data_IF_068815461715
#
_entry.id   IF_068815461715
#
_cell.length_a   1.000
_cell.length_b   1.000
_cell.length_c   1.000
_cell.angle_alpha   90.00
_cell.angle_beta   90.00
_cell.angle_gamma   90.00
#
_symmetry.space_group_name_H-M   'P 1'
#
loop_
_entity.id
_entity.type
_entity.pdbx_description
1 polymer ?
#
# COMPACT_ATOMS: atom_id res chain seq x y z
N UNK A 1 -9.62 -17.52 -46.83
CA UNK A 1 -9.11 -17.82 -47.27
C UNK A 1 -7.77 -17.40 -46.71
N UNK A 2 -6.60 -17.81 -46.30
CA UNK A 2 -5.03 -17.95 -46.37
C UNK A 2 -4.69 -17.24 -44.84
N UNK A 3 -3.48 -18.14 -44.49
CA UNK A 3 -2.44 -18.19 -43.35
C UNK A 3 -1.58 -17.14 -43.07
N UNK A 4 -1.20 -16.78 -41.90
CA UNK A 4 0.23 -17.07 -41.41
C UNK A 4 0.27 -16.76 -39.92
N UNK A 5 0.93 -17.50 -39.19
CA UNK A 5 1.79 -17.48 -38.25
C UNK A 5 2.86 -16.89 -38.46
N UNK A 6 3.09 -16.23 -36.87
CA UNK A 6 3.94 -15.77 -36.09
C UNK A 6 3.79 -16.17 -34.68
N UNK A 7 4.68 -17.25 -34.03
CA UNK A 7 4.71 -18.11 -32.50
C UNK A 7 6.13 -17.18 -32.24
N UNK A 8 5.55 -16.64 -30.96
CA UNK A 8 6.59 -16.69 -29.89
C UNK A 8 6.12 -16.55 -29.16
N UNK A 9 6.08 -17.81 -28.20
CA UNK A 9 6.02 -18.39 -26.59
C UNK A 9 6.41 -17.48 -25.90
N UNK A 10 5.61 -17.09 -24.72
CA UNK A 10 5.84 -18.05 -23.45
C UNK A 10 4.93 -17.31 -22.61
N UNK A 11 4.00 -18.10 -21.44
CA UNK A 11 3.98 -17.86 -20.36
C UNK A 11 2.68 -17.51 -20.25
N UNK A 12 1.49 -17.68 -19.79
CA UNK A 12 0.38 -18.01 -19.45
C UNK A 12 1.33 -17.53 -17.70
N UNK A 13 0.13 -16.43 -17.34
CA UNK A 13 -1.12 -16.93 -15.56
C UNK A 13 -1.87 -15.57 -15.38
N UNK A 14 -2.81 -16.03 -15.80
CA UNK A 14 -4.31 -15.22 -15.61
C UNK A 14 -4.31 -15.23 -14.27
N UNK A 15 -4.18 -13.96 -13.85
CA UNK A 15 -4.62 -13.66 -12.65
C UNK A 15 -6.05 -13.20 -12.38
N UNK A 16 -6.55 -15.00 -12.39
CA UNK A 16 -8.00 -14.98 -11.90
C UNK A 16 -7.33 -15.31 -10.21
N UNK A 17 -8.21 -14.58 -9.42
CA UNK A 17 -8.46 -14.58 -8.10
C UNK A 17 -9.15 -16.23 -7.77
N UNK A 18 -8.38 -16.64 -6.66
CA UNK A 18 -9.03 -17.56 -6.00
C UNK A 18 -7.70 -19.11 -6.42
N UNK A 19 -7.06 -19.33 -5.62
CA UNK A 19 -6.99 -20.90 -5.18
C UNK A 19 -5.53 -20.79 -4.37
N UNK A 20 -5.79 -21.23 -3.24
CA UNK A 20 -5.07 -22.47 -2.40
C UNK A 20 -3.26 -21.31 -1.82
N UNK A 21 -3.35 -20.74 -0.78
CA UNK A 21 -2.75 -20.87 0.68
C UNK A 21 -3.25 -19.85 1.50
N UNK A 22 -4.00 -20.38 2.52
CA UNK A 22 -4.68 -19.80 3.40
C UNK A 22 -4.05 -19.43 4.69
N UNK A 23 -2.49 -19.28 4.72
CA UNK A 23 -1.04 -18.82 5.43
C UNK A 23 -0.23 -17.06 5.46
N UNK A 24 -1.07 -16.72 4.70
CA UNK A 24 -0.56 -15.38 3.81
C UNK A 24 -1.96 -14.34 4.23
N UNK A 25 -3.17 -14.79 5.26
CA UNK A 25 -4.24 -13.86 4.81
C UNK A 25 -4.29 -12.85 6.36
N UNK A 26 -3.71 -11.37 5.80
CA UNK A 26 -4.42 -10.43 6.57
C UNK A 26 -6.02 -10.35 6.18
N UNK A 27 -6.86 -9.96 7.38
CA UNK A 27 -8.36 -10.25 7.36
C UNK A 27 -8.47 -8.94 5.97
N UNK A 28 -8.05 -7.96 5.79
CA UNK A 28 -8.53 -7.16 4.99
C UNK A 28 -6.96 -6.21 4.39
N UNK A 29 -7.15 -5.85 3.11
CA UNK A 29 -5.83 -4.81 2.73
C UNK A 29 -6.01 -3.33 3.56
N UNK A 30 -4.47 -3.01 4.56
CA UNK A 30 -4.25 -2.22 4.89
C UNK A 30 -3.41 -1.15 3.91
N UNK A 31 -3.96 -0.48 3.51
CA UNK A 31 -3.21 0.52 2.60
C UNK A 31 -3.94 1.87 2.27
N UNK A 32 -3.23 3.03 3.12
CA UNK A 32 -3.97 4.21 3.60
C UNK A 32 -2.73 5.34 2.85
N UNK A 33 -3.14 6.62 2.05
CA UNK A 33 -2.54 7.39 1.25
C UNK A 33 -2.92 8.69 2.18
N UNK A 34 -2.04 9.90 3.01
CA UNK A 34 -2.55 11.01 3.70
C UNK A 34 -1.81 11.94 3.21
N UNK A 35 -2.70 13.07 3.14
CA UNK A 35 -1.42 14.46 2.57
C UNK A 35 -1.90 15.31 3.35
N UNK A 36 -0.77 16.16 3.61
CA UNK A 36 -0.93 17.73 3.99
C UNK A 36 -0.62 18.74 3.36
N UNK A 37 -1.68 19.36 2.86
CA UNK A 37 -0.71 20.80 2.09
C UNK A 37 -1.56 22.08 2.33
N UNK A 38 -0.64 23.09 2.79
CA UNK A 38 -0.78 24.25 2.89
C UNK A 38 -0.11 25.69 2.29
N UNK A 39 -0.19 26.40 1.43
CA UNK A 39 0.58 26.41 0.41
C UNK A 39 0.87 28.11 1.22
N UNK A 40 -0.10 28.64 2.13
CA UNK A 40 0.65 29.90 2.62
C UNK A 40 1.97 29.58 3.59
N UNK A 41 2.11 28.17 3.81
CA UNK A 41 3.09 28.14 5.08
C UNK A 41 4.19 27.23 4.22
N UNK A 42 3.95 27.30 2.56
CA UNK A 42 5.18 26.28 1.75
C UNK A 42 5.10 24.76 2.16
N UNK A 43 4.27 24.12 2.34
CA UNK A 43 4.17 22.62 2.72
C UNK A 43 3.13 22.05 2.29
N UNK A 44 3.71 20.77 1.51
CA UNK A 44 3.11 19.93 0.80
C UNK A 44 3.95 18.69 1.35
N UNK A 45 3.22 17.60 2.15
CA UNK A 45 3.77 16.41 2.76
C UNK A 45 2.82 14.87 2.45
N UNK A 46 3.34 13.67 2.59
CA UNK A 46 2.63 12.84 2.41
C UNK A 46 2.98 12.19 3.46
N UNK A 47 2.20 10.83 3.97
CA UNK A 47 2.07 10.13 4.76
C UNK A 47 1.18 8.92 4.61
N UNK A 48 2.12 7.50 4.03
CA UNK A 48 1.64 6.40 3.79
C UNK A 48 1.83 5.33 5.08
N UNK A 49 0.69 4.32 5.30
CA UNK A 49 0.48 3.51 6.09
C UNK A 49 0.07 2.13 4.94
N UNK A 50 0.70 0.80 5.10
CA UNK A 50 0.44 -0.62 4.59
C UNK A 50 0.70 -1.46 5.65
N UNK A 51 -0.10 -2.65 6.14
CA UNK A 51 0.05 -3.74 6.59
C UNK A 51 0.27 -4.48 5.52
N UNK A 52 1.19 -5.42 5.48
CA UNK A 52 1.66 -6.40 4.68
C UNK A 52 2.10 -7.84 4.97
N UNK A 53 1.69 -9.04 4.29
CA UNK A 53 2.41 -9.90 5.25
C UNK A 53 3.69 -10.34 5.35
N UNK A 54 5.06 -10.55 5.87
CA UNK A 54 6.35 -10.89 5.52
C UNK A 54 5.91 -12.64 4.93
N UNK A 55 7.55 -13.24 4.17
CA UNK A 55 7.60 -14.31 3.67
C UNK A 55 7.16 -15.09 5.10
N UNK A 56 7.48 -14.86 6.18
CA UNK A 56 6.96 -15.68 7.33
C UNK A 56 5.22 -15.92 7.39
N UNK A 57 4.92 -14.96 7.18
CA UNK A 57 3.00 -15.16 7.29
C UNK A 57 3.04 -14.26 8.42
N UNK A 58 4.02 -13.32 9.15
CA UNK A 58 3.73 -12.20 10.20
C UNK A 58 3.44 -11.07 9.95
N UNK A 59 2.90 -10.15 9.92
CA UNK A 59 2.44 -9.00 9.78
C UNK A 59 3.59 -7.77 10.20
N UNK A 60 3.87 -7.09 8.78
CA UNK A 60 4.86 -5.72 9.38
C UNK A 60 3.87 -4.54 8.76
N UNK A 61 4.23 -3.42 9.39
CA UNK A 61 3.54 -1.97 9.25
C UNK A 61 4.61 -1.12 8.26
N UNK A 62 4.15 -1.05 6.91
CA UNK A 62 5.11 0.19 6.46
C UNK A 62 5.02 1.37 6.28
N UNK A 63 5.68 2.29 7.13
CA UNK A 63 5.47 3.46 7.31
C UNK A 63 6.67 4.37 6.18
N UNK A 64 6.06 5.32 5.32
CA UNK A 64 6.82 6.25 4.31
C UNK A 64 5.68 7.93 4.51
N UNK A 65 6.94 8.72 4.80
CA UNK A 65 6.61 10.21 5.04
C UNK A 65 7.65 10.94 4.37
N UNK A 66 7.26 12.04 3.60
CA UNK A 66 7.79 13.02 2.83
C UNK A 66 7.11 14.20 3.20
N UNK A 67 8.24 15.06 1.60
CA UNK A 67 7.45 16.00 0.96
C UNK A 67 7.11 15.42 0.14
N UNK A 68 5.81 16.20 -0.66
CA UNK A 68 5.23 15.32 -2.03
C UNK A 68 6.29 15.55 -3.61
N UNK A 69 6.15 14.42 -3.76
CA UNK A 69 7.69 14.54 -4.99
C UNK A 69 8.66 14.42 -4.78
N UNK A 70 8.77 13.84 -3.63
CA UNK A 70 9.99 13.03 -3.27
C UNK A 70 10.28 11.56 -2.84
N UNK A 71 11.52 10.92 -2.62
CA UNK A 71 10.92 9.79 -2.11
C UNK A 71 10.46 9.07 -0.52
N UNK A 72 11.04 10.56 -0.18
CA UNK A 72 10.54 10.47 1.38
C UNK A 72 11.60 9.67 2.49
N UNK A 73 11.34 8.89 3.65
CA UNK A 73 11.64 8.08 4.34
C UNK A 73 10.65 6.84 4.52
N UNK A 74 11.29 5.83 4.60
CA UNK A 74 10.52 4.69 5.29
C UNK A 74 10.90 4.07 6.21
N UNK A 75 10.00 3.86 7.43
CA UNK A 75 10.02 2.94 8.24
C UNK A 75 9.13 1.67 8.33
N UNK A 76 9.93 0.08 8.92
CA UNK A 76 9.35 -1.18 8.85
C UNK A 76 9.35 -1.05 10.50
N UNK A 77 7.56 -1.66 10.73
CA UNK A 77 7.39 -2.69 11.99
C UNK A 77 7.07 -3.94 12.03
N UNK A 78 7.41 -4.06 12.68
CA UNK A 78 7.33 -5.95 12.85
C UNK A 78 6.41 -6.58 13.74
N UNK A 79 5.52 -7.24 13.74
CA UNK A 79 4.54 -7.85 14.50
C UNK A 79 4.37 -9.36 14.44
N UNK A 80 3.78 -9.81 15.85
CA UNK A 80 3.46 -11.03 15.63
C UNK A 80 2.19 -11.47 15.59
N UNK A 81 1.57 -10.22 15.37
CA UNK A 81 -0.21 -10.94 15.01
C UNK A 81 -0.73 -9.21 14.52
N UNK A 82 -1.76 -9.54 13.70
CA UNK A 82 -2.29 -8.53 12.88
C UNK A 82 -3.23 -7.42 13.38
N UNK A 83 -3.54 -7.74 14.83
CA UNK A 83 -3.98 -7.49 15.34
C UNK A 83 -3.47 -5.67 16.13
N UNK A 84 -2.06 -5.99 16.28
CA UNK A 84 -1.20 -5.29 17.11
C UNK A 84 -0.86 -4.46 15.90
N UNK A 85 -0.55 -4.89 15.28
CA UNK A 85 -0.30 -4.25 13.05
C UNK A 85 -1.55 -2.91 13.28
N UNK A 86 -2.89 -3.52 12.95
CA UNK A 86 -3.80 -2.71 13.04
C UNK A 86 -3.93 -1.81 14.34
N UNK A 87 -3.74 -2.24 15.47
CA UNK A 87 -3.47 -0.94 16.49
C UNK A 87 -2.93 0.21 16.48
N UNK A 88 -1.12 -0.25 16.20
CA UNK A 88 -0.50 0.94 15.59
C UNK A 88 -1.15 1.76 14.17
N UNK A 89 -1.41 1.46 13.47
CA UNK A 89 -1.83 1.72 11.84
C UNK A 89 -3.05 2.54 12.48
N UNK A 90 -4.04 2.03 13.13
CA UNK A 90 -5.03 2.88 13.67
C UNK A 90 -4.25 4.50 14.75
N UNK A 91 -3.56 4.45 15.63
CA UNK A 91 -3.28 5.45 16.39
C UNK A 91 -2.41 6.28 15.67
N UNK A 92 -1.35 5.77 14.64
CA UNK A 92 -0.99 6.74 13.75
C UNK A 92 -1.48 7.71 12.64
N UNK A 93 -2.80 6.81 12.55
CA UNK A 93 -3.93 7.37 11.36
C UNK A 93 -4.46 8.50 12.33
N UNK A 94 -5.38 8.17 13.63
CA UNK A 94 -5.59 9.00 14.09
C UNK A 94 -4.68 10.58 14.89
N UNK A 95 -3.51 9.97 15.16
CA UNK A 95 -2.45 11.50 15.24
C UNK A 95 -2.56 11.89 14.20
N UNK A 96 -2.11 11.76 12.83
CA UNK A 96 -1.97 12.14 11.57
C UNK A 96 -2.84 12.95 11.02
N UNK A 97 -4.38 12.26 11.45
CA UNK A 97 -5.63 12.85 10.96
C UNK A 97 -5.51 14.63 12.08
N UNK A 98 -4.99 14.26 13.49
CA UNK A 98 -5.39 15.11 14.49
C UNK A 98 -4.27 16.37 13.78
N UNK A 99 -3.40 16.20 13.20
CA UNK A 99 -2.02 16.93 12.81
C UNK A 99 -2.50 17.46 11.41
N UNK A 100 -3.88 17.25 10.88
CA UNK A 100 -4.54 18.17 9.65
C UNK A 100 -3.99 17.28 8.54
N UNK A 101 -3.42 16.21 8.32
CA UNK A 101 -3.47 14.89 7.26
C UNK A 101 -5.00 14.47 6.65
N UNK A 102 -5.01 14.88 5.98
CA UNK A 102 -6.46 14.33 4.93
C UNK A 102 -6.29 13.16 4.40
N UNK A 103 -7.13 12.17 4.04
CA UNK A 103 -7.34 10.72 3.32
C UNK A 103 -7.48 11.17 1.95
N UNK A 104 -6.68 10.87 1.07
CA UNK A 104 -6.89 11.24 -0.50
C UNK A 104 -6.52 9.71 -1.01
N UNK A 105 -8.29 9.72 -1.90
CA UNK A 105 -8.45 8.32 -2.67
C UNK A 105 -7.20 8.24 -3.58
N UNK A 106 -6.88 7.26 -3.52
CA UNK A 106 -5.39 6.73 -4.74
C UNK A 106 -6.33 6.19 -5.86
N UNK A 107 -6.85 6.98 -6.54
CA UNK A 107 -7.31 6.80 -7.66
C UNK A 107 -6.32 6.09 -8.44
N UNK A 108 -6.67 4.26 -8.20
CA UNK A 108 -5.85 3.55 -8.91
C UNK A 108 -5.84 3.71 -10.22
N UNK A 109 -4.80 4.18 -10.75
CA UNK A 109 -4.75 4.54 -12.32
C UNK A 109 -5.33 3.49 -13.08
N UNK A 110 -6.74 3.40 -13.61
CA UNK A 110 -6.83 2.81 -14.70
C UNK A 110 -5.87 3.50 -15.99
N UNK A 111 -5.15 2.94 -16.24
CA UNK A 111 -3.80 2.78 -17.91
C UNK A 111 -4.61 2.69 -18.49
N UNK A 112 -4.96 3.56 -19.54
CA UNK A 112 -5.17 3.11 -21.00
C UNK A 112 -4.31 2.65 -21.43
#
# INVERSE_FOLDING_TARGET
>A
MNRIIGIDSKLSLDMKNVTGDSSLMLAQPYHLYVERVDPDRNMARFYTLAIEPTLFGTPRLLRRWGRIGTLGRTMVHHFEREEDAVSLFLDLLRERRAHGYQVKRIEALARG
#
